data_IF_739351350822
#
_entry.id   IF_739351350822
#
_cell.length_a   1.000
_cell.length_b   1.000
_cell.length_c   1.000
_cell.angle_alpha   90.00
_cell.angle_beta   90.00
_cell.angle_gamma   90.00
#
_symmetry.space_group_name_H-M   'P 1'
#
loop_
_entity.id
_entity.type
_entity.pdbx_description
1 polymer ?
#
# COMPACT_ATOMS: atom_id res chain seq x y z
N UNK A 1 3.15 -26.21 -7.23
CA UNK A 1 2.99 -24.84 -7.18
C UNK A 1 3.74 -23.88 -7.54
N UNK A 2 3.22 -22.91 -8.33
CA UNK A 2 3.74 -22.01 -9.26
C UNK A 2 4.79 -21.13 -8.02
N UNK A 3 6.43 -20.60 -8.31
CA UNK A 3 6.93 -19.60 -7.10
C UNK A 3 6.29 -19.17 -7.74
N UNK A 4 5.89 -17.57 -7.27
CA UNK A 4 5.56 -16.70 -8.00
C UNK A 4 6.60 -15.39 -7.48
N UNK A 5 7.64 -14.41 -7.81
CA UNK A 5 8.27 -13.94 -6.69
C UNK A 5 7.36 -12.10 -7.32
N UNK A 6 7.24 -11.26 -6.32
CA UNK A 6 6.52 -10.23 -6.21
C UNK A 6 7.18 -8.99 -5.88
N UNK A 7 7.44 -8.35 -6.36
CA UNK A 7 8.44 -7.37 -6.15
C UNK A 7 7.64 -5.72 -6.01
N UNK A 8 7.86 -5.14 -5.62
CA UNK A 8 8.17 -3.53 -5.29
C UNK A 8 7.30 -3.56 -3.71
N UNK A 9 6.64 -2.19 -3.25
CA UNK A 9 6.94 -0.94 -4.69
C UNK A 9 8.56 -0.52 -4.94
N UNK A 10 8.41 -0.54 -6.51
CA UNK A 10 9.82 0.16 -6.78
C UNK A 10 9.62 1.08 -7.28
N UNK A 11 10.60 2.17 -7.57
CA UNK A 11 10.92 3.52 -8.84
C UNK A 11 10.16 2.59 -10.03
N UNK A 12 9.89 4.12 -11.28
CA UNK A 12 9.23 3.17 -12.48
C UNK A 12 9.76 1.79 -13.16
N UNK A 13 9.43 1.31 -13.50
CA UNK A 13 9.72 0.11 -14.83
C UNK A 13 11.07 0.72 -15.35
N UNK A 14 11.80 -0.17 -15.56
CA UNK A 14 12.91 -0.32 -16.53
C UNK A 14 12.70 -0.24 -18.03
N UNK A 15 13.42 0.09 -18.96
CA UNK A 15 12.77 0.05 -21.02
C UNK A 15 12.33 -1.40 -20.86
N UNK A 16 12.86 -2.38 -20.58
CA UNK A 16 12.86 -3.85 -20.49
C UNK A 16 11.36 -4.33 -19.80
N UNK A 17 10.90 -4.42 -19.11
CA UNK A 17 10.18 -4.17 -17.68
C UNK A 17 9.17 -3.45 -18.72
N UNK A 18 8.97 -2.17 -19.27
CA UNK A 18 7.96 -1.96 -19.78
C UNK A 18 7.46 -1.66 -21.03
N UNK A 19 8.18 -2.90 -21.75
CA UNK A 19 7.81 -3.22 -22.71
C UNK A 19 7.61 -4.18 -22.50
N UNK A 20 7.48 -5.73 -21.44
CA UNK A 20 7.28 -6.44 -21.42
C UNK A 20 5.22 -6.20 -20.68
N UNK A 21 5.48 -5.27 -20.01
CA UNK A 21 4.01 -4.56 -19.16
C UNK A 21 3.07 -4.57 -20.28
N UNK A 22 3.41 -3.82 -21.32
CA UNK A 22 2.84 -3.50 -22.41
C UNK A 22 2.47 -4.59 -22.91
N UNK A 23 2.90 -5.62 -23.35
CA UNK A 23 2.76 -6.54 -24.19
C UNK A 23 1.65 -7.39 -23.06
N UNK A 24 1.79 -7.49 -21.98
CA UNK A 24 0.43 -8.06 -20.99
C UNK A 24 -0.82 -7.56 -21.01
N UNK A 25 -1.22 -5.99 -21.31
CA UNK A 25 -2.43 -5.14 -21.12
C UNK A 25 -2.33 -5.16 -22.98
N UNK A 26 -2.01 -5.35 -24.14
CA UNK A 26 -2.58 -4.69 -25.41
C UNK A 26 -3.32 -5.40 -25.93
N UNK A 27 -3.88 -6.50 -25.42
CA UNK A 27 -5.64 -6.69 -25.83
C UNK A 27 -6.65 -6.25 -24.78
N UNK A 28 -6.21 -5.47 -24.13
CA UNK A 28 -7.10 -4.67 -23.73
C UNK A 28 -7.49 -3.40 -23.37
N UNK A 29 -5.90 -3.16 -23.33
CA UNK A 29 -5.78 -1.40 -23.16
C UNK A 29 -4.80 -0.78 -24.59
N UNK A 30 -5.40 0.07 -25.08
CA UNK A 30 -5.02 0.75 -25.94
C UNK A 30 -3.59 1.31 -25.52
N UNK A 31 -2.52 1.62 -26.71
CA UNK A 31 -1.17 2.42 -26.06
C UNK A 31 -1.03 3.78 -25.48
N UNK A 32 -2.18 4.51 -26.14
CA UNK A 32 -2.22 6.03 -25.14
C UNK A 32 -2.15 5.64 -23.86
N UNK A 33 -3.17 4.42 -23.37
CA UNK A 33 -4.02 4.82 -22.10
C UNK A 33 -2.70 4.07 -21.10
N UNK A 34 -1.91 3.08 -21.35
CA UNK A 34 -0.39 3.02 -21.34
C UNK A 34 -0.16 3.71 -21.15
N UNK A 35 0.37 4.41 -22.02
CA UNK A 35 1.71 5.63 -21.77
C UNK A 35 1.25 6.75 -20.56
N UNK A 36 -0.13 7.25 -20.51
CA UNK A 36 -0.73 8.48 -19.74
C UNK A 36 -0.68 7.23 -18.27
N UNK A 37 -1.39 6.19 -17.70
CA UNK A 37 -0.85 5.55 -16.85
C UNK A 37 0.34 5.61 -16.35
N UNK A 38 1.69 5.12 -16.71
CA UNK A 38 2.63 5.46 -17.25
C UNK A 38 3.54 6.31 -16.43
N UNK A 39 3.10 7.62 -17.06
CA UNK A 39 3.75 8.97 -16.95
C UNK A 39 2.90 9.53 -15.59
N UNK A 40 1.11 9.22 -14.98
CA UNK A 40 1.31 9.52 -13.72
C UNK A 40 1.62 8.61 -12.76
N UNK A 41 1.99 7.50 -13.09
CA UNK A 41 2.67 6.83 -11.76
C UNK A 41 4.19 6.82 -11.31
N UNK A 42 4.78 7.09 -10.15
CA UNK A 42 5.54 7.10 -9.70
C UNK A 42 6.48 5.68 -8.87
N UNK A 43 5.33 4.77 -8.92
CA UNK A 43 5.74 3.07 -8.46
C UNK A 43 5.30 2.14 -9.13
N UNK A 44 5.54 0.72 -8.88
CA UNK A 44 5.28 -0.18 -9.90
C UNK A 44 4.85 -1.46 -8.33
N UNK A 45 4.69 -2.76 -8.93
CA UNK A 45 4.74 -3.84 -8.55
C UNK A 45 4.76 -4.28 -10.15
N UNK A 46 5.63 -6.34 -9.84
CA UNK A 46 5.79 -7.08 -10.64
C UNK A 46 6.05 -8.16 -10.07
N UNK A 47 5.02 -9.10 -10.90
CA UNK A 47 5.38 -10.33 -10.54
C UNK A 47 5.96 -11.33 -11.61
N UNK A 48 6.74 -12.16 -11.39
CA UNK A 48 7.17 -12.96 -12.29
C UNK A 48 7.77 -14.53 -11.72
N UNK A 49 7.06 -15.50 -12.44
CA UNK A 49 7.24 -16.64 -12.60
C UNK A 49 8.78 -17.48 -12.42
N UNK A 50 8.45 -18.55 -12.25
CA UNK A 50 10.03 -18.99 -12.02
C UNK A 50 10.98 -18.74 -12.83
N UNK A 51 10.50 -18.50 -13.96
CA UNK A 51 11.84 -18.43 -15.03
C UNK A 51 11.94 -16.92 -15.88
N UNK A 52 12.06 -15.95 -14.23
CA UNK A 52 11.73 -14.43 -14.40
C UNK A 52 11.17 -14.08 -15.29
N UNK A 53 10.32 -14.28 -15.79
CA UNK A 53 9.35 -14.08 -16.94
C UNK A 53 8.40 -12.80 -16.28
N UNK A 54 7.82 -11.84 -16.42
CA UNK A 54 7.08 -10.65 -15.84
C UNK A 54 5.38 -11.50 -16.60
N UNK A 55 4.93 -11.91 -15.24
CA UNK A 55 3.03 -12.31 -15.67
C UNK A 55 2.09 -11.21 -14.73
N UNK A 56 2.69 -10.38 -14.22
CA UNK A 56 1.92 -9.39 -13.76
C UNK A 56 2.67 -7.93 -13.59
N UNK A 57 1.60 -6.57 -12.98
CA UNK A 57 2.19 -5.68 -12.52
C UNK A 57 1.33 -4.67 -12.48
N UNK A 58 1.41 -3.56 -11.47
CA UNK A 58 0.63 -2.57 -10.95
C UNK A 58 1.46 -1.50 -11.12
N UNK A 59 0.90 -0.62 -11.70
CA UNK A 59 1.09 0.77 -11.70
C UNK A 59 0.76 1.84 -10.99
N UNK A 60 1.26 2.13 -9.59
CA UNK A 60 0.32 3.19 -8.97
C UNK A 60 0.68 4.18 -8.40
N UNK A 61 0.56 5.14 -8.32
CA UNK A 61 0.57 6.50 -7.45
C UNK A 61 0.25 6.80 -6.13
N UNK A 62 1.16 7.14 -6.04
CA UNK A 62 1.21 8.07 -4.44
C UNK A 62 0.51 9.59 -4.50
N UNK A 63 -0.40 9.69 -4.25
CA UNK A 63 -1.16 11.14 -4.12
C UNK A 63 -0.30 11.76 -3.00
N UNK A 64 0.81 12.86 -3.57
CA UNK A 64 1.26 13.60 -2.89
C UNK A 64 0.81 14.60 -2.57
N UNK A 65 -0.49 14.90 -2.96
CA UNK A 65 -0.89 16.44 -2.68
C UNK A 65 -1.74 16.81 -1.85
N UNK A 66 -2.81 15.78 -1.48
CA UNK A 66 -3.89 16.51 -0.67
C UNK A 66 -4.48 15.56 -0.01
N UNK A 67 -4.36 14.33 -0.13
CA UNK A 67 -4.42 12.94 0.81
C UNK A 67 -4.01 12.48 1.43
N UNK A 68 -3.20 12.57 2.62
CA UNK A 68 -1.95 11.54 3.12
C UNK A 68 -2.87 10.41 3.70
N UNK A 69 -2.80 9.68 3.00
CA UNK A 69 -3.08 8.16 3.10
C UNK A 69 -3.44 7.18 1.65
N UNK A 70 -3.91 7.32 0.95
CA UNK A 70 -4.26 7.15 -0.23
C UNK A 70 -3.20 6.27 -1.65
N UNK A 71 -3.54 5.29 -1.66
CA UNK A 71 -2.82 4.65 -3.05
C UNK A 71 -3.84 4.70 -3.75
N UNK A 72 -3.54 5.25 -5.06
CA UNK A 72 -3.98 5.09 -6.15
C UNK A 72 -3.35 4.37 -7.48
N UNK A 73 -4.16 3.01 -7.84
CA UNK A 73 -3.78 1.99 -8.99
C UNK A 73 -3.90 2.65 -10.19
N UNK A 74 -3.15 2.86 -10.90
CA UNK A 74 -3.29 3.05 -12.53
C UNK A 74 -3.93 2.52 -12.84
N UNK A 75 -2.77 1.01 -13.51
CA UNK A 75 -2.96 0.28 -14.28
C UNK A 75 -2.78 -1.43 -13.68
N UNK A 76 -3.18 -1.94 -13.78
CA UNK A 76 -2.92 -3.32 -13.65
C UNK A 76 -3.08 -4.45 -14.54
N UNK A 77 -2.16 -4.93 -14.61
CA UNK A 77 -2.08 -5.97 -15.83
C UNK A 77 -1.53 -7.64 -15.07
N UNK A 78 -2.07 -8.50 -15.90
CA UNK A 78 -2.01 -9.74 -15.36
C UNK A 78 -2.47 -11.14 -16.50
N UNK A 79 -1.73 -11.97 -16.50
CA UNK A 79 -2.13 -13.28 -17.56
C UNK A 79 -3.28 -14.01 -16.70
N UNK A 80 -4.48 -14.37 -17.46
CA UNK A 80 -5.27 -14.63 -17.10
C UNK A 80 -5.56 -16.33 -16.36
N UNK A 81 -5.97 -16.48 -15.63
CA UNK A 81 -6.22 -18.12 -14.99
C UNK A 81 -5.52 -18.21 -14.15
N UNK A 82 -4.37 -17.70 -13.40
CA UNK A 82 -3.93 -18.44 -13.01
C UNK A 82 -3.52 -17.40 -10.94
N UNK A 83 -4.61 -16.48 -10.96
CA UNK A 83 -4.92 -15.92 -9.46
C UNK A 83 -3.47 -14.82 -9.42
N UNK A 84 -3.10 -14.18 -10.10
CA UNK A 84 -2.36 -13.56 -10.40
C UNK A 84 -2.48 -12.21 -9.49
N UNK A 85 -3.60 -11.43 -10.40
CA UNK A 85 -4.16 -10.60 -9.46
C UNK A 85 -4.51 -10.06 -8.57
N UNK A 86 -5.06 -11.50 -8.21
CA UNK A 86 -5.49 -11.74 -6.54
C UNK A 86 -3.96 -11.22 -5.09
N UNK A 87 -3.33 -12.09 -5.80
CA UNK A 87 -2.06 -12.01 -5.48
C UNK A 87 -0.98 -10.24 -5.09
N UNK A 88 -1.40 -10.21 -6.50
CA UNK A 88 -1.01 -8.68 -6.79
C UNK A 88 -1.90 -7.51 -5.87
N UNK A 89 -2.72 -7.75 -5.70
CA UNK A 89 -3.85 -6.86 -5.04
C UNK A 89 -3.59 -7.12 -3.78
N UNK A 90 -3.43 -8.21 -2.58
CA UNK A 90 -3.31 -8.09 -1.41
C UNK A 90 -1.89 -7.85 -1.16
N UNK A 91 -0.83 -8.22 -1.93
CA UNK A 91 0.28 -7.56 -1.59
C UNK A 91 0.03 -5.52 -1.72
N UNK A 92 -0.38 -5.62 -2.67
CA UNK A 92 -0.06 -3.70 -2.47
C UNK A 92 -1.29 -3.65 -1.52
N UNK A 93 -2.24 -4.48 -0.73
CA UNK A 93 -3.14 -3.98 0.17
C UNK A 93 -2.18 -4.10 1.31
N UNK A 94 -1.54 -5.08 1.76
CA UNK A 94 -0.91 -5.22 2.88
C UNK A 94 0.56 -4.30 3.29
N UNK A 95 0.84 -3.60 1.96
CA UNK A 95 2.12 -2.59 1.64
C UNK A 95 1.90 -1.40 2.53
N UNK A 96 0.29 -1.18 1.77
CA UNK A 96 -0.20 -0.16 1.96
C UNK A 96 -0.86 -0.27 3.72
N UNK A 97 -1.21 -0.84 4.24
CA UNK A 97 -1.56 -1.23 5.86
C UNK A 97 -0.64 -1.05 6.00
N UNK A 98 0.91 -1.91 6.27
CA UNK A 98 2.34 -1.79 7.13
C UNK A 98 2.24 -0.07 7.05
N UNK A 99 2.28 0.92 5.85
CA UNK A 99 2.46 2.15 5.61
C UNK A 99 1.43 2.94 6.32
N UNK A 100 0.63 2.64 7.16
CA UNK A 100 -0.54 3.51 7.68
C UNK A 100 -1.11 4.08 6.55
N UNK A 101 -1.62 3.48 5.33
CA UNK A 101 -2.27 3.90 4.31
C UNK A 101 -3.49 3.61 4.35
N UNK A 102 -4.56 4.53 4.25
CA UNK A 102 -6.37 4.39 4.59
C UNK A 102 -6.90 3.85 3.65
N UNK A 103 -6.64 4.06 2.40
CA UNK A 103 -7.26 3.53 1.11
C UNK A 103 -6.69 3.36 0.31
N UNK A 104 -6.93 2.64 -0.60
CA UNK A 104 -6.60 1.92 -1.81
C UNK A 104 -7.92 2.16 -3.30
N UNK A 105 -7.58 2.91 -4.09
CA UNK A 105 -8.49 3.51 -5.34
C UNK A 105 -7.98 3.02 -6.64
N UNK A 106 -8.94 2.53 -7.30
CA UNK A 106 -9.03 2.20 -8.83
C UNK A 106 -9.82 2.40 -9.60
N UNK A 107 -9.74 2.65 -10.77
CA UNK A 107 -10.98 2.83 -11.79
C UNK A 107 -10.63 1.56 -12.65
N UNK A 108 -12.23 1.04 -12.26
CA UNK A 108 -12.13 -0.44 -13.06
C UNK A 108 -13.13 -0.84 -14.45
N UNK A 109 -12.69 -1.53 -14.97
CA UNK A 109 -13.47 -1.30 -16.16
C UNK A 109 -14.46 -2.23 -15.58
N UNK A 110 -15.97 -2.71 -16.81
CA UNK A 110 -16.49 -3.26 -16.26
C UNK A 110 -16.76 -4.52 -15.86
N UNK A 111 -16.10 -5.42 -16.41
CA UNK A 111 -15.64 -7.19 -17.07
C UNK A 111 -14.71 -7.52 -15.34
N UNK A 112 -13.92 -6.27 -14.98
CA UNK A 112 -13.23 -6.40 -13.86
C UNK A 112 -13.84 -6.26 -12.48
N UNK A 113 -14.96 -5.76 -12.45
CA UNK A 113 -15.39 -4.81 -11.25
C UNK A 113 -16.00 -6.20 -10.24
N UNK A 114 -16.77 -7.24 -10.78
CA UNK A 114 -16.82 -8.51 -9.90
C UNK A 114 -15.71 -8.78 -9.51
N UNK A 115 -14.61 -8.88 -9.75
CA UNK A 115 -13.45 -9.31 -9.01
C UNK A 115 -12.95 -8.21 -7.94
N UNK A 116 -13.15 -6.85 -8.18
CA UNK A 116 -12.62 -6.09 -7.36
C UNK A 116 -13.55 -6.02 -5.92
N UNK A 117 -14.96 -6.52 -6.49
CA UNK A 117 -15.91 -6.73 -5.27
C UNK A 117 -15.59 -7.63 -4.52
N UNK A 118 -15.22 -8.89 -5.11
CA UNK A 118 -14.78 -9.99 -4.15
C UNK A 118 -13.42 -9.61 -3.36
N UNK A 119 -12.55 -8.63 -3.89
CA UNK A 119 -11.73 -8.23 -3.07
C UNK A 119 -11.45 -7.15 -1.88
N UNK A 120 -12.98 -7.16 -2.03
CA UNK A 120 -13.55 -6.11 -0.90
C UNK A 120 -13.61 -4.50 -0.92
N UNK A 121 -13.46 -3.81 -2.40
CA UNK A 121 -13.62 -3.17 -2.77
C UNK A 121 -15.17 -2.73 -3.26
N UNK A 122 -15.16 -1.30 -2.81
CA UNK A 122 -16.61 -0.74 -3.38
C UNK A 122 -16.64 0.50 -4.02
N UNK A 123 -17.63 0.89 -5.40
CA UNK A 123 -17.72 1.75 -5.55
C UNK A 123 -18.08 3.04 -4.86
N UNK A 124 -17.45 4.14 -5.49
CA UNK A 124 -17.09 5.66 -5.36
C UNK A 124 -18.18 6.61 -6.07
N UNK A 125 -19.04 6.60 -5.61
CA UNK A 125 -20.03 7.55 -6.55
C UNK A 125 -20.76 7.03 -7.80
N UNK A 126 -21.16 7.84 -8.68
CA UNK A 126 -21.87 7.15 -10.06
C UNK A 126 -19.99 6.76 -10.78
N UNK A 127 -20.09 5.45 -11.45
CA UNK A 127 -18.88 5.18 -12.59
C UNK A 127 -18.07 4.47 -12.25
N UNK A 128 -16.85 4.24 -12.74
CA UNK A 128 -15.55 2.97 -12.94
C UNK A 128 -15.14 3.00 -11.37
N UNK A 129 -15.19 4.25 -10.38
CA UNK A 129 -14.05 4.47 -9.63
C UNK A 129 -14.64 3.47 -8.24
N UNK A 130 -13.10 2.49 -7.52
CA UNK A 130 -13.59 1.68 -6.69
C UNK A 130 -12.61 2.00 -5.85
N UNK A 131 -12.99 1.68 -4.10
CA UNK A 131 -12.61 1.56 -2.71
C UNK A 131 -12.14 1.15 -2.05
N UNK A 132 -10.80 0.43 -1.62
CA UNK A 132 -10.95 -0.29 -0.23
C UNK A 132 -10.58 0.42 0.60
N UNK A 133 -11.04 0.46 1.59
CA UNK A 133 -10.44 1.13 3.12
C UNK A 133 -9.84 0.30 3.71
N UNK A 134 -8.62 0.63 3.69
CA UNK A 134 -7.94 -0.16 5.07
C UNK A 134 -8.41 0.12 6.61
N UNK A 135 -9.04 -0.97 7.07
CA UNK A 135 -9.01 -1.27 8.62
C UNK A 135 -8.00 -0.71 9.32
N UNK A 136 -7.63 -0.07 10.50
CA UNK A 136 -6.33 -0.26 11.00
C UNK A 136 -7.01 -1.63 11.94
N UNK A 137 -5.67 -2.60 11.72
CA UNK A 137 -5.73 -3.59 12.94
C UNK A 137 -5.77 -2.61 14.48
N UNK A 138 -6.65 -3.20 15.31
CA UNK A 138 -7.05 -2.50 16.65
C UNK A 138 -5.21 -2.53 17.04
N UNK A 139 -4.77 -1.13 17.11
CA UNK A 139 -3.52 -1.12 18.11
C UNK A 139 -3.42 -1.88 19.05
N UNK A 140 -2.64 -3.14 19.23
CA UNK A 140 -1.85 -3.62 20.23
C UNK A 140 -1.77 -2.72 21.56
N UNK A 141 -2.75 -2.76 22.38
CA UNK A 141 -2.22 -2.11 23.42
C UNK A 141 -0.82 -1.78 23.82
N UNK A 142 -0.98 -0.28 24.44
CA UNK A 142 0.63 -0.46 24.03
C UNK A 142 1.01 -1.11 26.01
N UNK A 143 2.07 -1.63 26.20
CA UNK A 143 2.29 -1.84 27.71
C UNK A 143 1.85 -0.72 28.40
N UNK A 144 1.46 -0.90 29.27
CA UNK A 144 1.18 -0.13 30.51
C UNK A 144 2.58 0.22 31.18
N UNK A 145 3.33 1.33 31.15
CA UNK A 145 4.28 1.65 31.65
C UNK A 145 4.01 1.51 32.91
N UNK A 146 4.84 0.49 33.76
CA UNK A 146 5.01 0.77 34.88
C UNK A 146 5.12 2.10 35.93
N UNK A 147 3.69 2.68 36.42
CA UNK A 147 3.97 3.73 37.40
C UNK A 147 4.73 4.05 38.23
N UNK A 148 5.89 4.59 37.83
CA UNK A 148 7.02 4.97 38.88
C UNK A 148 6.39 5.51 40.10
N UNK A 149 6.71 4.37 41.40
CA UNK A 149 6.64 5.39 42.77
C UNK A 149 7.67 6.28 42.78
N UNK A 150 6.79 7.39 43.15
CA UNK A 150 7.34 8.93 43.50
C UNK A 150 7.49 8.51 44.94
N UNK A 151 8.73 8.21 45.35
CA UNK A 151 9.45 7.97 46.53
C UNK A 151 9.54 9.59 47.25
N UNK A 152 8.51 9.72 48.30
CA UNK A 152 8.55 11.26 49.31
C UNK A 152 10.15 10.96 49.95
N UNK A 153 10.53 12.10 49.51
CA UNK A 153 11.86 12.63 50.52
C UNK A 153 11.35 13.13 51.34
N UNK A 154 11.35 13.37 52.72
CA UNK A 154 11.25 13.74 53.29
C UNK A 154 12.49 14.20 53.99
N UNK A 155 12.21 15.50 53.76
CA UNK A 155 13.39 16.86 54.18
C UNK A 155 13.44 17.15 55.46
N UNK A 156 14.08 16.69 56.42
CA UNK A 156 14.31 17.36 57.64
C UNK A 156 14.88 18.21 57.72
N UNK A 157 14.79 19.69 58.06
CA UNK A 157 14.90 20.52 58.62
C UNK A 157 15.56 20.50 59.66
N UNK A 158 17.15 20.89 59.51
CA UNK A 158 18.02 21.09 60.64
C UNK A 158 18.35 22.62 60.87
N UNK A 159 17.91 23.38 61.90
CA UNK A 159 18.06 24.74 62.64
C UNK A 159 19.92 24.76 62.87
N UNK A 160 20.30 25.58 62.33
CA UNK A 160 21.85 25.60 62.98
C UNK A 160 21.54 26.70 63.61
N UNK A 161 21.73 26.40 65.16
CA UNK A 161 22.00 27.23 66.16
C UNK A 161 23.33 28.03 66.41
N UNK A 162 23.05 29.49 66.57
CA UNK A 162 24.26 30.63 66.31
C UNK A 162 24.39 30.34 67.89
N UNK A 163 26.24 30.69 68.18
CA UNK A 163 26.50 30.80 69.48
C UNK A 163 27.03 32.39 69.61
N UNK A 164 26.70 32.95 71.14
CA UNK A 164 27.08 34.06 71.58
C UNK A 164 27.72 33.57 72.53
N UNK A 165 28.31 34.76 72.91
CA UNK A 165 29.89 35.61 72.79
C UNK A 165 30.88 35.47 73.55
#
# INVERSE_FOLDING_TARGET
MNNLAILGPNKLLNKSLRRDARRLVRETINRNWFREAYKVSNRHYTVTNTNGQLVGFALINKNQRNQRGDVRIRLIGTNKGRGIGRVLMERIIDNARQRGLKTVTLESVPEARAFYNKMGFRPIGIGSNMRFNIQRSPSRPSPKRPASSSASSVRRSATPQKPHP
#
